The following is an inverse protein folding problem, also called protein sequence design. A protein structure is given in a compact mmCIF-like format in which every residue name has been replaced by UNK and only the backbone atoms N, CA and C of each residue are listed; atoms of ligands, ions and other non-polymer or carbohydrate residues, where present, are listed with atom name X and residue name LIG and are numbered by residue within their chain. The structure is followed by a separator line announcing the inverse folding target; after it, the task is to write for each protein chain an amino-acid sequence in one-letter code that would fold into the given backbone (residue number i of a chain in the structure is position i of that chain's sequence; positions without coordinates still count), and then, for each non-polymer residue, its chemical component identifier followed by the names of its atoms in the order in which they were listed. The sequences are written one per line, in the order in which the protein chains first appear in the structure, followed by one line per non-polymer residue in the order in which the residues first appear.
data_IF_723899733458
#
_entry.id   IF_723899733458
#
_cell.length_a   1.000
_cell.length_b   1.000
_cell.length_c   1.000
_cell.angle_alpha   90.00
_cell.angle_beta   90.00
_cell.angle_gamma   90.00
#
_symmetry.space_group_name_H-M   'P 1'
#
loop_
_entity.id
_entity.type
_entity.pdbx_description
1 polymer ?
#
# COMPACT_ATOMS: atom_id res chain seq x y z
N UNK A 1 19.42 18.56 6.43
CA UNK A 1 19.20 17.06 5.69
C UNK A 1 19.53 17.39 3.82
N UNK A 2 19.24 18.27 3.40
CA UNK A 2 19.42 18.59 2.11
C UNK A 2 20.80 18.34 1.66
N UNK A 3 22.04 18.95 2.21
CA UNK A 3 23.34 18.93 1.43
C UNK A 3 24.08 17.29 2.13
N UNK A 4 23.29 16.56 1.88
CA UNK A 4 23.76 14.87 2.36
C UNK A 4 23.25 14.18 1.50
N UNK A 5 22.07 14.62 0.74
CA UNK A 5 21.09 13.91 -0.13
C UNK A 5 22.08 13.54 -2.00
N UNK A 6 22.39 12.34 -2.39
CA UNK A 6 23.20 12.50 -3.25
C UNK A 6 22.13 13.01 -4.52
N UNK A 7 23.12 13.58 -5.57
CA UNK A 7 21.52 14.31 -6.20
C UNK A 7 21.49 13.29 -7.01
N UNK A 8 19.80 13.94 -7.48
CA UNK A 8 18.36 12.86 -7.77
C UNK A 8 17.83 11.82 -6.92
N UNK A 9 18.29 11.72 -5.66
CA UNK A 9 17.65 11.04 -5.03
C UNK A 9 16.51 11.92 -4.54
N UNK A 10 16.46 12.79 -3.94
CA UNK A 10 15.39 14.03 -3.64
C UNK A 10 14.18 13.51 -5.00
N UNK A 11 14.82 13.48 -6.29
CA UNK A 11 13.70 13.64 -6.98
C UNK A 11 13.25 12.04 -7.54
N UNK A 12 13.51 11.74 -7.45
CA UNK A 12 13.54 9.98 -7.66
C UNK A 12 12.34 9.98 -6.17
N UNK A 13 12.95 10.31 -4.95
CA UNK A 13 11.60 10.17 -4.00
C UNK A 13 10.15 11.12 -4.31
N UNK A 14 10.70 12.12 -4.91
CA UNK A 14 9.45 13.17 -5.16
C UNK A 14 8.23 12.53 -6.15
N UNK A 15 9.36 12.07 -7.15
CA UNK A 15 8.51 10.99 -8.30
C UNK A 15 8.03 9.61 -7.81
N UNK A 16 8.60 8.98 -6.78
CA UNK A 16 7.19 8.35 -5.84
C UNK A 16 6.21 8.55 -5.85
N UNK A 17 6.38 9.76 -4.80
CA UNK A 17 5.79 10.39 -3.99
C UNK A 17 4.41 10.51 -4.71
N UNK A 18 4.34 11.18 -6.02
CA UNK A 18 3.70 12.02 -7.40
C UNK A 18 2.97 10.29 -8.03
N UNK A 19 3.58 9.31 -7.67
CA UNK A 19 2.92 8.10 -7.84
C UNK A 19 2.12 7.38 -7.00
N UNK A 20 2.61 7.35 -5.92
CA UNK A 20 1.39 7.13 -4.87
C UNK A 20 0.12 8.25 -4.31
N UNK A 21 0.86 9.26 -4.84
CA UNK A 21 -0.65 10.49 -4.85
C UNK A 21 -1.85 9.96 -6.33
N UNK A 22 -0.68 9.79 -7.47
CA UNK A 22 -1.72 9.43 -8.41
C UNK A 22 -2.83 7.98 -8.47
N UNK A 23 -2.01 7.24 -7.89
CA UNK A 23 -2.51 6.02 -7.53
C UNK A 23 -3.43 6.02 -6.11
N UNK A 24 -3.35 6.59 -5.09
CA UNK A 24 -4.23 6.73 -3.69
C UNK A 24 -5.73 7.82 -4.22
N UNK A 25 -4.88 8.66 -5.75
CA UNK A 25 -6.86 9.31 -6.21
C UNK A 25 -7.56 8.21 -7.18
N UNK A 26 -6.47 7.18 -8.10
CA UNK A 26 -7.57 7.03 -8.74
C UNK A 26 -8.06 5.63 -8.35
N UNK A 27 -7.48 5.23 -7.64
CA UNK A 27 -8.01 3.86 -7.13
C UNK A 27 -9.55 4.19 -6.79
N UNK A 28 -9.69 4.59 -5.49
CA UNK A 28 -11.00 4.81 -4.71
C UNK A 28 -12.22 5.89 -6.44
N UNK A 29 -11.82 6.58 -6.98
CA UNK A 29 -12.56 7.06 -8.27
C UNK A 29 -12.79 5.97 -9.46
N UNK A 30 -11.81 5.04 -9.68
CA UNK A 30 -12.46 3.87 -10.56
C UNK A 30 -13.14 3.17 -9.98
N UNK A 31 -13.43 2.87 -8.75
CA UNK A 31 -14.40 1.69 -7.77
C UNK A 31 -16.06 3.00 -8.36
N UNK A 32 -15.92 4.01 -7.70
CA UNK A 32 -16.86 4.62 -8.17
C UNK A 32 -17.63 4.49 -9.48
N UNK A 33 -16.46 4.96 -10.37
CA UNK A 33 -16.55 4.67 -12.11
C UNK A 33 -17.68 3.08 -12.72
N UNK A 34 -16.77 2.07 -11.79
CA UNK A 34 -17.17 1.17 -11.95
C UNK A 34 -18.61 0.71 -11.24
N UNK A 35 -18.42 1.10 -9.87
CA UNK A 35 -20.02 1.17 -9.12
C UNK A 35 -21.22 1.91 -9.96
N UNK A 36 -20.64 2.79 -10.47
CA UNK A 36 -22.21 3.76 -11.55
C UNK A 36 -22.15 2.90 -12.53
N UNK A 37 -20.98 2.04 -13.01
CA UNK A 37 -21.60 1.59 -14.53
C UNK A 37 -22.12 0.18 -14.44
N UNK A 38 -22.66 0.17 -12.67
CA UNK A 38 -22.93 -1.41 -12.46
C UNK A 38 -22.70 -2.15 -12.35
N UNK A 39 -21.37 -2.00 -11.60
CA UNK A 39 -20.59 -3.18 -11.57
C UNK A 39 -20.58 -3.64 -10.06
N UNK A 40 -20.70 -5.54 -10.16
CA UNK A 40 -20.80 -5.96 -8.68
C UNK A 40 -19.33 -5.25 -7.46
N UNK A 41 -19.18 -5.59 -6.23
CA UNK A 41 -18.21 -5.44 -5.37
C UNK A 41 -17.44 -5.60 -5.58
N UNK A 42 -17.62 -7.22 -6.07
CA UNK A 42 -16.15 -8.34 -6.22
C UNK A 42 -15.69 -7.96 -7.60
N UNK A 43 -16.41 -7.49 -8.75
CA UNK A 43 -15.70 -7.12 -9.68
C UNK A 43 -14.66 -5.77 -9.97
N UNK A 44 -15.15 -4.87 -8.82
CA UNK A 44 -14.41 -3.65 -8.36
C UNK A 44 -13.64 -4.12 -7.28
N UNK A 45 -13.45 -5.29 -7.01
CA UNK A 45 -12.19 -5.57 -5.88
C UNK A 45 -11.42 -6.67 -6.63
N UNK A 46 -11.63 -7.00 -8.00
CA UNK A 46 -11.13 -7.53 -9.13
C UNK A 46 -9.97 -6.67 -9.58
N UNK A 47 -10.60 -5.77 -9.82
CA UNK A 47 -10.06 -4.64 -10.50
C UNK A 47 -8.84 -3.60 -9.87
N UNK A 48 -8.91 -3.96 -8.68
CA UNK A 48 -8.40 -3.21 -7.09
C UNK A 48 -7.40 -4.12 -6.97
N UNK A 49 -7.60 -5.74 -6.97
CA UNK A 49 -6.49 -6.55 -6.83
C UNK A 49 -5.09 -6.54 -7.89
N UNK A 50 -5.71 -6.08 -9.05
CA UNK A 50 -4.71 -6.57 -10.17
C UNK A 50 -3.07 -5.77 -9.56
N UNK A 51 -3.34 -4.69 -9.55
CA UNK A 51 -1.61 -3.90 -9.24
C UNK A 51 -1.15 -4.49 -8.43
N UNK A 52 -1.60 -4.86 -7.06
CA UNK A 52 -1.04 -5.82 -5.63
C UNK A 52 -0.35 -6.93 -6.43
N UNK A 53 -1.60 -7.74 -7.25
CA UNK A 53 -1.01 -8.74 -7.79
C UNK A 53 0.16 -9.03 -8.74
N UNK A 54 0.22 -8.37 -10.14
CA UNK A 54 1.39 -7.49 -10.90
C UNK A 54 2.68 -7.39 -9.87
N UNK A 55 2.61 -6.48 -8.25
CA UNK A 55 3.35 -6.28 -7.87
C UNK A 55 4.45 -7.44 -6.95
N UNK A 56 3.33 -8.56 -6.66
CA UNK A 56 3.70 -10.11 -5.84
C UNK A 56 4.15 -10.48 -6.23
N UNK A 57 3.64 -10.98 -7.76
CA UNK A 57 4.69 -11.84 -8.93
C UNK A 57 5.95 -11.28 -9.64
N UNK A 58 6.09 -10.06 -9.62
CA UNK A 58 7.00 -9.05 -10.32
C UNK A 58 8.54 -8.97 -9.06
N UNK A 59 8.21 -9.19 -7.84
CA UNK A 59 8.78 -8.68 -6.78
C UNK A 59 10.63 -9.79 -6.73
N UNK A 60 10.14 -11.04 -7.02
CA UNK A 60 11.14 -12.09 -7.47
C UNK A 60 12.03 -11.62 -8.55
N UNK A 61 11.56 -10.97 -9.51
CA UNK A 61 12.17 -10.67 -10.80
C UNK A 61 13.02 -9.57 -10.62
N UNK A 62 12.58 -8.85 -10.19
CA UNK A 62 12.72 -7.00 -9.89
C UNK A 62 14.55 -7.09 -9.98
N UNK A 63 15.52 -8.20 -9.09
CA UNK A 63 16.75 -7.85 -9.03
C UNK A 63 17.51 -8.28 -10.19
N UNK A 64 16.85 -9.19 -11.39
CA UNK A 64 16.98 -9.73 -12.37
C UNK A 64 17.09 -8.29 -13.40
N UNK A 65 16.09 -7.94 -13.14
CA UNK A 65 15.18 -6.66 -14.02
C UNK A 65 16.05 -5.17 -14.06
N UNK A 66 16.90 -5.30 -12.77
CA UNK A 66 18.02 -4.40 -12.22
C UNK A 66 19.20 -4.77 -12.92
N UNK A 67 19.69 -5.69 -12.99
CA UNK A 67 20.56 -6.55 -13.32
C UNK A 67 20.97 -6.38 -15.02
N UNK A 68 19.97 -5.77 -15.46
CA UNK A 68 19.61 -6.10 -16.93
C UNK A 68 19.47 -4.80 -17.64
N UNK A 69 19.04 -4.00 -17.39
CA UNK A 69 18.47 -2.81 -17.92
C UNK A 69 18.92 -1.30 -16.67
N UNK A 70 19.51 -1.75 -15.63
CA UNK A 70 19.79 -0.55 -14.79
C UNK A 70 18.56 -0.50 -13.62
N UNK A 71 18.90 0.10 -12.34
CA UNK A 71 17.99 0.46 -11.53
C UNK A 71 17.11 1.45 -12.21
N UNK A 72 17.88 2.73 -12.37
CA UNK A 72 17.50 4.14 -13.11
C UNK A 72 16.27 3.81 -13.92
N UNK A 73 16.88 3.23 -15.37
CA UNK A 73 16.60 2.98 -16.31
C UNK A 73 14.71 1.83 -15.91
N UNK A 74 14.83 0.92 -14.98
CA UNK A 74 13.84 0.15 -14.84
C UNK A 74 12.68 1.36 -14.04
N UNK A 75 13.00 2.38 -12.89
CA UNK A 75 12.37 3.31 -12.54
C UNK A 75 11.84 4.10 -13.13
N UNK A 76 12.02 4.59 -14.33
CA UNK A 76 11.83 5.42 -16.05
C UNK A 76 10.52 4.43 -16.29
N UNK A 77 10.97 3.13 -16.71
CA UNK A 77 10.12 2.05 -17.78
C UNK A 77 8.88 1.88 -16.57
N UNK A 78 8.86 1.80 -15.37
CA UNK A 78 7.66 1.93 -14.21
C UNK A 78 6.82 3.14 -14.29
N UNK A 79 7.54 3.94 -14.32
CA UNK A 79 6.47 5.38 -14.53
C UNK A 79 5.75 5.82 -15.71
N UNK A 80 6.38 4.89 -16.99
CA UNK A 80 5.74 5.29 -18.39
C UNK A 80 4.73 3.96 -18.32
N UNK A 81 5.11 2.88 -17.34
CA UNK A 81 3.70 1.86 -17.80
C UNK A 81 2.71 2.44 -16.73
N UNK A 82 2.66 3.11 -15.59
CA UNK A 82 1.58 3.18 -14.56
C UNK A 82 0.88 4.69 -15.59
N UNK A 83 1.45 5.66 -16.35
CA UNK A 83 1.08 6.63 -17.21
C UNK A 83 0.30 6.39 -18.31
N UNK A 84 0.65 5.11 -19.07
CA UNK A 84 0.19 4.18 -20.40
C UNK A 84 -1.30 4.09 -19.56
N UNK A 85 -0.83 3.21 -18.53
CA UNK A 85 -2.42 2.31 -17.74
C UNK A 85 -3.36 3.60 -17.29
N UNK A 86 -3.08 4.70 -16.77
CA UNK A 86 -3.99 5.85 -16.33
C UNK A 86 -4.40 6.60 -17.49
N UNK A 87 -3.61 6.70 -18.69
CA UNK A 87 -3.96 7.23 -19.56
C UNK A 87 -5.14 6.36 -20.39
N UNK A 88 -4.79 4.90 -20.69
CA UNK A 88 -5.64 3.73 -20.77
C UNK A 88 -7.15 3.77 -19.75
N UNK A 89 -7.52 3.92 -18.83
CA UNK A 89 -8.37 4.43 -18.38
C UNK A 89 -9.32 5.72 -19.15
N UNK A 90 -8.70 6.98 -19.64
CA UNK A 90 -9.61 7.75 -19.82
C UNK A 90 -10.00 7.64 -21.63
N UNK A 91 -9.35 6.45 -22.18
CA UNK A 91 -9.87 6.00 -23.53
C UNK A 91 -11.25 5.72 -23.41
N UNK A 92 -10.94 4.56 -22.87
CA UNK A 92 -12.48 2.91 -22.56
C UNK A 92 -12.98 2.77 -21.35
N UNK A 93 -14.21 2.19 -21.07
CA UNK A 93 -15.01 1.98 -19.89
C UNK A 93 -15.02 0.26 -20.00
N UNK A 94 -14.18 -0.26 -20.95
CA UNK A 94 -14.27 -1.70 -21.32
C UNK A 94 -13.58 -2.67 -19.83
N UNK A 95 -14.26 -3.45 -19.10
CA UNK A 95 -14.04 -3.69 -18.03
C UNK A 95 -12.41 -5.11 -18.55
N UNK A 96 -12.46 -5.50 -19.22
CA UNK A 96 -11.56 -6.22 -19.33
C UNK A 96 -10.22 -5.29 -19.65
N UNK A 97 -10.57 -4.25 -20.39
CA UNK A 97 -9.33 -3.21 -20.75
C UNK A 97 -9.22 -2.88 -18.93
N UNK A 98 -9.81 -2.26 -18.57
CA UNK A 98 -9.64 -2.01 -16.72
C UNK A 98 -8.79 -3.08 -16.21
N UNK A 99 -8.74 -4.26 -16.23
CA UNK A 99 -8.55 -5.30 -15.70
C UNK A 99 -7.06 -5.47 -16.35
N UNK A 100 -6.47 -4.88 -17.72
CA UNK A 100 -5.54 -5.26 -18.03
C UNK A 100 -5.03 -3.78 -17.49
N UNK A 101 -5.02 -2.80 -17.65
CA UNK A 101 -4.75 -1.76 -17.37
C UNK A 101 -4.00 -1.24 -16.07
N UNK A 102 -5.09 -2.20 -14.77
CA UNK A 102 -4.08 -2.38 -13.48
C UNK A 102 -3.23 -3.59 -13.16
N UNK A 103 -3.01 -4.50 -14.43
CA UNK A 103 -2.17 -5.67 -14.28
C UNK A 103 -0.83 -4.58 -14.70
N UNK A 104 -1.07 -3.47 -15.90
CA UNK A 104 0.17 -3.11 -16.34
C UNK A 104 0.68 -2.04 -15.40
N UNK A 105 -0.19 -1.22 -14.70
CA UNK A 105 -0.04 -0.32 -13.60
C UNK A 105 0.82 -0.57 -12.65
N UNK A 106 0.33 -1.88 -11.81
CA UNK A 106 0.94 -3.28 -10.69
C UNK A 106 2.48 -3.09 -11.82
N UNK A 107 2.50 -3.42 -12.75
CA UNK A 107 4.26 -3.68 -13.30
C UNK A 107 5.17 -2.63 -13.15
N UNK A 108 4.29 -1.58 -13.54
CA UNK A 108 5.07 0.04 -13.08
C UNK A 108 5.52 -0.01 -11.87
N UNK A 109 4.36 -0.24 -10.99
CA UNK A 109 4.90 0.39 -9.47
C UNK A 109 5.50 -0.65 -8.75
N UNK A 110 5.80 -2.00 -9.31
CA UNK A 110 6.62 -3.18 -8.83
C UNK A 110 7.85 -2.12 -9.00
N UNK A 111 8.27 -2.02 -10.55
CA UNK A 111 9.88 -1.44 -10.60
C UNK A 111 9.64 -0.25 -10.19
N UNK A 112 9.05 0.94 -9.94
CA UNK A 112 9.38 2.11 -9.21
C UNK A 112 9.73 1.82 -7.85
N UNK A 113 8.50 1.31 -7.29
CA UNK A 113 8.69 1.11 -5.87
C UNK A 113 9.79 0.75 -5.83
N UNK A 114 10.38 -1.09 -6.33
CA UNK A 114 11.69 -1.78 -5.53
C UNK A 114 12.78 -0.26 -6.13
N UNK A 115 12.96 0.22 -7.38
CA UNK A 115 13.80 0.62 -7.59
C UNK A 115 14.47 1.96 -6.60
N UNK A 116 13.39 3.11 -5.69
CA UNK A 116 13.17 3.98 -4.83
C UNK A 116 14.24 3.26 -3.77
N UNK A 117 13.56 2.02 -2.97
CA UNK A 117 13.97 1.34 -2.41
C UNK A 117 15.38 0.95 -1.87
N UNK A 118 15.67 0.79 -3.11
CA UNK A 118 16.89 0.00 -3.63
C UNK A 118 18.28 1.15 -3.36
N UNK A 119 17.63 2.34 -4.31
CA UNK A 119 18.52 3.66 -4.14
C UNK A 119 18.74 4.80 -2.93
N UNK A 120 17.52 4.39 -2.00
CA UNK A 120 17.71 4.86 -0.97
C UNK A 120 18.53 3.85 0.05
N UNK A 121 18.57 2.53 -0.30
CA UNK A 121 19.54 1.71 0.86
C UNK A 121 20.89 1.70 0.25
N UNK A 122 20.88 2.06 -0.70
CA UNK A 122 22.49 2.11 -1.53
C UNK A 122 23.00 3.54 -1.35
N UNK A 123 22.35 4.26 -1.75
CA UNK A 123 22.60 5.83 -1.89
C UNK A 123 22.79 6.70 -0.20
N UNK A 124 22.71 6.20 0.49
CA UNK A 124 22.17 6.85 1.99
C UNK A 124 23.19 5.76 2.63
N UNK A 125 24.20 6.87 4.01
CA UNK A 125 25.05 6.25 4.46
C UNK A 125 23.83 5.55 5.95
N UNK A 126 24.71 4.62 6.70
CA UNK A 126 23.85 3.65 7.19
C UNK A 126 23.52 4.74 8.71
N UNK A 127 24.04 5.80 9.14
CA UNK A 127 24.03 6.86 9.91
C UNK A 127 22.78 7.67 9.68
N UNK A 128 22.34 8.00 8.23
CA UNK A 128 20.73 8.73 8.01
C UNK A 128 20.15 8.14 7.65
N UNK A 129 20.31 6.82 6.78
CA UNK A 129 18.85 5.90 6.62
C UNK A 129 18.12 5.71 6.95
N UNK A 130 17.72 5.66 8.67
CA UNK A 130 16.58 5.49 8.97
C UNK A 130 15.72 7.19 9.25
N UNK A 131 16.48 7.91 9.43
CA UNK A 131 15.96 9.08 9.52
C UNK A 131 15.67 9.55 7.79
N UNK A 132 15.97 8.94 6.93
CA UNK A 132 15.91 9.61 5.47
C UNK A 132 14.62 8.40 5.02
N UNK A 133 14.49 7.39 5.19
CA UNK A 133 13.30 6.48 4.60
C UNK A 133 12.23 6.67 5.56
N UNK A 134 12.03 7.22 7.02
CA UNK A 134 11.21 7.49 8.00
C UNK A 134 10.69 8.81 6.71
N UNK A 135 11.17 10.22 6.59
CA UNK A 135 10.80 11.20 5.79
C UNK A 135 10.15 10.98 4.83
N UNK A 136 10.76 9.59 3.93
CA UNK A 136 10.31 9.02 2.85
C UNK A 136 8.64 8.54 2.98
N UNK A 137 8.55 7.60 3.71
CA UNK A 137 7.48 6.69 3.93
C UNK A 137 6.72 8.12 4.44
N UNK A 138 6.92 9.07 5.08
CA UNK A 138 6.13 10.04 5.98
C UNK A 138 5.78 10.84 4.50
N UNK A 139 6.12 11.03 3.43
CA UNK A 139 5.65 11.38 2.52
C UNK A 139 4.45 10.72 1.42
N UNK A 140 5.11 9.29 1.37
CA UNK A 140 4.16 8.26 1.05
C UNK A 140 2.96 8.62 1.50
N UNK A 141 2.50 7.86 3.05
CA UNK A 141 1.69 8.66 3.65
C UNK A 141 0.90 9.52 3.97
N UNK A 142 1.37 11.13 3.51
CA UNK A 142 0.89 12.23 3.41
C UNK A 142 0.09 12.01 1.57
N UNK A 143 0.55 11.76 1.09
CA UNK A 143 0.07 11.52 -0.69
C UNK A 143 -1.03 10.14 -0.48
N UNK A 144 -1.12 9.18 0.18
CA UNK A 144 -2.15 8.18 0.30
C UNK A 144 -3.13 9.06 1.22
N UNK A 145 -3.03 9.91 1.98
CA UNK A 145 -4.27 10.86 2.64
C UNK A 145 -4.57 11.83 1.92
N UNK A 146 -4.09 12.77 1.17
CA UNK A 146 -4.21 13.66 0.07
C UNK A 146 -4.79 12.86 -1.30
N UNK A 147 -4.53 12.34 -1.43
CA UNK A 147 -4.98 11.40 -3.08
C UNK A 147 -6.54 11.23 -3.33
N UNK A 148 -7.44 10.86 -2.32
CA UNK A 148 -8.85 10.43 -2.38
C UNK A 148 -9.17 11.72 -1.40
N UNK A 149 -8.70 12.64 -0.81
CA UNK A 149 -9.16 13.77 -0.94
C UNK A 149 -9.40 15.23 -1.48
N UNK A 150 -8.60 14.83 -2.56
CA UNK A 150 -8.97 15.82 -3.80
C UNK A 150 -10.13 16.28 -4.66
N UNK A 151 -10.95 15.10 -4.81
CA UNK A 151 -12.25 15.47 -5.51
C UNK A 151 -13.22 16.29 -4.61
N UNK A 152 -12.68 16.20 -3.25
CA UNK A 152 -13.54 17.06 -1.89
C UNK A 152 -13.18 18.65 -2.00
N UNK A 153 -12.04 18.39 -2.42
CA UNK A 153 -10.96 19.96 -2.01
C UNK A 153 -11.29 20.71 -3.15
N UNK A 154 -11.24 20.40 -4.11
CA UNK A 154 -11.11 20.78 -4.91
C UNK A 154 -12.19 20.98 -6.55
N UNK A 155 -13.30 19.87 -6.20
CA UNK A 155 -14.57 19.94 -6.98
C UNK A 155 -14.30 18.97 -7.62
N UNK A 156 -13.33 18.51 -8.39
CA UNK A 156 -13.33 17.54 -9.56
C UNK A 156 -14.12 16.49 -9.52
N UNK A 157 -14.38 15.91 -11.07
CA UNK A 157 -15.36 15.10 -11.49
C UNK A 157 -13.90 13.60 -11.54
N UNK A 158 -14.69 12.45 -11.91
CA UNK A 158 -13.91 11.47 -12.10
C UNK A 158 -13.29 11.37 -13.28
N UNK A 159 -13.30 12.07 -14.25
CA UNK A 159 -12.64 12.55 -15.36
C UNK A 159 -11.31 13.26 -15.18
N UNK A 160 -11.88 14.43 -14.46
CA UNK A 160 -10.64 15.13 -13.99
C UNK A 160 -10.04 14.47 -12.90
N UNK A 161 -9.69 14.14 -12.47
CA UNK A 161 -9.28 13.48 -11.37
C UNK A 161 -8.01 12.39 -11.99
N UNK A 162 -9.08 11.81 -13.09
CA UNK A 162 -7.66 10.79 -13.70
C UNK A 162 -6.98 11.69 -14.35
N UNK A 163 -7.41 12.83 -15.25
CA UNK A 163 -6.38 13.80 -15.88
C UNK A 163 -5.39 14.33 -15.01
N UNK A 164 -5.80 14.77 -13.64
CA UNK A 164 -4.49 14.89 -12.31
C UNK A 164 -3.71 13.68 -12.18
N UNK A 165 -4.39 12.66 -11.83
CA UNK A 165 -3.39 11.46 -11.74
C UNK A 165 -2.20 11.08 -12.95
N UNK A 166 -2.81 11.52 -14.20
CA UNK A 166 -1.96 11.35 -15.14
C UNK A 166 -1.15 12.74 -15.67
N UNK A 167 -1.03 13.36 -14.82
CA UNK A 167 -0.31 15.04 -14.84
C UNK A 167 0.80 14.66 -13.64
N UNK A 168 0.22 14.34 -12.69
CA UNK A 168 1.35 13.42 -11.63
C UNK A 168 2.44 12.74 -11.76
N UNK A 169 1.99 11.39 -12.65
CA UNK A 169 2.84 10.90 -13.74
C UNK A 169 3.87 11.71 -14.58
N UNK A 170 2.99 11.89 -15.37
CA UNK A 170 3.86 13.12 -16.14
C UNK A 170 4.92 13.83 -15.25
N UNK A 171 4.23 14.56 -14.53
CA UNK A 171 5.57 15.28 -13.52
C UNK A 171 6.45 14.62 -12.42
N UNK A 172 6.06 13.10 -12.52
CA UNK A 172 6.89 12.42 -12.37
C UNK A 172 8.39 11.97 -13.11
N UNK A 173 7.47 11.91 -14.21
CA UNK A 173 8.90 11.93 -15.34
C UNK A 173 9.36 12.74 -16.17
N UNK A 174 9.21 14.59 -15.67
CA UNK A 174 9.81 15.10 -16.54
C UNK A 174 10.77 15.67 -14.36
N UNK A 175 10.41 15.66 -13.41
CA UNK A 175 11.33 15.88 -12.48
C UNK A 175 12.33 14.50 -12.50
N UNK A 176 12.33 13.37 -12.46
CA UNK A 176 13.44 12.25 -12.62
C UNK A 176 13.93 11.91 -13.89
N UNK A 177 14.53 13.10 -14.70
CA UNK A 177 14.79 13.19 -15.56
C UNK A 177 15.97 12.43 -15.81
N UNK A 178 16.53 11.29 -17.54
CA UNK A 178 17.55 10.34 -16.98
C UNK A 178 19.06 11.18 -16.48
N UNK A 179 19.60 12.06 -16.45
CA UNK A 179 21.11 12.01 -15.75
C UNK A 179 20.40 12.30 -14.25
N UNK A 180 19.36 11.95 -13.54
CA UNK A 180 18.82 12.25 -12.42
C UNK A 180 19.14 10.91 -11.93
N UNK A 181 18.78 9.99 -12.40
CA UNK A 181 18.83 8.66 -12.38
C UNK A 181 19.82 7.77 -12.42
N UNK A 182 20.43 8.26 -13.55
CA UNK A 182 21.86 7.55 -14.05
C UNK A 182 22.96 7.84 -13.04
N UNK A 183 23.12 8.85 -12.51
CA UNK A 183 24.08 9.30 -11.56
C UNK A 183 24.15 8.91 -10.25
N UNK A 184 22.86 7.51 -9.65
CA UNK A 184 22.59 6.48 -8.38
C UNK A 184 22.93 5.33 -8.92
N UNK A 185 24.18 5.60 -8.17
CA UNK A 185 24.82 3.36 -8.46
C UNK A 185 23.59 2.66 -7.96
N UNK A 186 22.92 1.66 -8.32
CA UNK A 186 22.52 0.08 -7.66
C UNK A 186 24.02 -0.46 -7.59
N UNK A 187 23.88 -1.02 -6.55
CA UNK A 187 25.22 -2.41 -6.16
C UNK A 187 24.43 -3.51 -6.32
N UNK A 188 25.66 -4.46 -7.49
CA UNK A 188 25.17 -5.86 -7.17
C UNK A 188 25.79 -6.57 -5.59
N UNK A 189 24.64 -6.65 -4.65
CA UNK A 189 24.66 -7.43 -3.13
C UNK A 189 24.81 -8.69 -3.95
N UNK A 190 25.67 -9.33 -3.30
CA UNK A 190 26.04 -11.33 -3.45
C UNK A 190 24.12 -11.34 -3.20
N UNK A 191 24.08 -12.25 -3.78
CA UNK A 191 22.62 -12.82 -3.70
C UNK A 191 22.35 -13.02 -2.47
N UNK A 192 20.62 -13.01 -1.96
CA UNK A 192 20.57 -13.83 -0.72
C UNK A 192 20.88 -14.86 -0.38
N UNK A 193 21.55 -14.84 1.00
CA UNK A 193 22.15 -16.13 1.56
C UNK A 193 20.73 -16.79 1.69
N UNK A 194 19.53 -16.82 1.90
CA UNK A 194 18.10 -16.91 2.20
C UNK A 194 16.89 -16.65 1.32
N UNK A 195 16.79 -17.81 0.15
CA UNK A 195 15.43 -17.72 -0.71
C UNK A 195 14.16 -17.26 0.25
N UNK A 196 13.59 -15.93 -0.46
CA UNK A 196 12.31 -15.76 0.30
C UNK A 196 11.03 -16.82 0.41
N UNK A 197 11.07 -17.64 -0.50
CA UNK A 197 9.98 -18.88 0.56
C UNK A 197 10.49 -19.26 1.66
N UNK A 198 11.58 -19.26 2.01
CA UNK A 198 12.31 -19.74 3.32
C UNK A 198 12.03 -18.78 4.23
N UNK A 199 12.30 -17.49 3.72
CA UNK A 199 12.11 -16.27 4.55
C UNK A 199 10.56 -16.34 4.88
N UNK A 200 9.42 -16.46 4.23
CA UNK A 200 8.26 -16.77 4.46
C UNK A 200 7.97 -17.85 5.43
N UNK A 201 8.70 -19.14 5.85
CA UNK A 201 8.76 -19.88 6.49
C UNK A 201 9.13 -19.78 8.06
N UNK A 202 10.39 -18.56 7.57
CA UNK A 202 11.03 -18.55 9.02
C UNK A 202 10.30 -17.64 9.86
N UNK A 203 9.32 -17.18 9.89
CA UNK A 203 8.52 -16.14 10.36
C UNK A 203 6.82 -15.57 10.28
N UNK A 204 6.32 -17.09 10.05
CA UNK A 204 4.97 -17.30 9.29
C UNK A 204 4.18 -16.27 10.23
N UNK A 205 4.19 -15.76 11.26
CA UNK A 205 3.53 -14.69 12.19
C UNK A 205 3.84 -13.25 11.68
N UNK A 206 5.05 -12.73 11.29
CA UNK A 206 4.97 -11.71 10.95
C UNK A 206 4.70 -11.56 9.67
N UNK A 207 4.74 -12.15 8.82
CA UNK A 207 4.44 -12.57 7.39
C UNK A 207 2.63 -12.72 7.47
N UNK A 208 1.95 -13.24 8.65
CA UNK A 208 0.78 -13.08 8.48
C UNK A 208 -0.22 -12.03 8.92
N UNK A 209 1.10 -11.13 9.79
CA UNK A 209 0.96 -9.10 10.43
C UNK A 209 0.68 -8.62 9.23
N UNK A 210 1.67 -8.93 8.48
CA UNK A 210 1.78 -8.22 7.33
C UNK A 210 0.91 -7.95 5.90
N UNK A 211 0.31 -9.50 5.72
CA UNK A 211 -1.13 -9.86 5.14
C UNK A 211 -2.14 -8.93 6.24
N UNK A 212 -2.14 -9.38 7.09
CA UNK A 212 -3.58 -8.85 7.38
C UNK A 212 -3.31 -6.58 8.01
N UNK A 213 -2.16 -6.40 7.92
CA UNK A 213 -1.64 -5.01 7.53
C UNK A 213 -2.26 -4.50 5.74
N UNK A 214 -2.10 -5.16 5.00
CA UNK A 214 -2.24 -5.37 3.86
C UNK A 214 -3.84 -4.83 3.18
N UNK A 215 -4.27 -5.99 4.00
CA UNK A 215 -5.68 -5.88 4.05
C UNK A 215 -6.51 -4.71 4.69
N UNK A 216 -6.00 -4.39 5.49
CA UNK A 216 -6.81 -3.46 6.55
C UNK A 216 -5.93 -2.10 5.79
N UNK A 217 -5.06 -1.58 5.40
CA UNK A 217 -4.43 -0.51 4.94
C UNK A 217 -4.38 -0.10 2.80
N UNK A 218 -4.45 -0.85 2.55
CA UNK A 218 -4.69 -0.57 1.33
C UNK A 218 -5.69 -1.56 0.65
N UNK A 219 -6.09 -2.51 0.67
CA UNK A 219 -7.04 -3.50 0.20
C UNK A 219 -8.48 -3.36 0.33
N UNK A 220 -8.90 -2.25 1.27
CA UNK A 220 -10.36 -1.85 1.73
C UNK A 220 -10.88 -0.83 0.78
N UNK A 221 -9.84 0.09 0.40
CA UNK A 221 -10.02 1.72 -0.22
C UNK A 221 -11.46 1.52 -0.75
N UNK A 222 -10.71 1.11 -2.01
CA UNK A 222 -11.69 0.43 -3.34
C UNK A 222 -13.03 0.46 -3.10
N UNK A 223 -13.35 -0.99 -2.49
CA UNK A 223 -14.37 -1.49 -1.80
C UNK A 223 -15.50 -0.76 -1.08
N UNK A 224 -14.91 -0.24 0.04
CA UNK A 224 -15.62 0.70 0.78
C UNK A 224 -16.13 2.04 0.21
N UNK A 225 -15.04 2.67 -0.92
CA UNK A 225 -15.62 3.80 -1.53
C UNK A 225 -16.69 3.40 -2.13
N UNK A 226 -16.40 2.25 -3.18
CA UNK A 226 -17.51 1.70 -4.10
C UNK A 226 -19.00 1.77 -3.32
N UNK A 227 -18.78 0.75 -1.88
CA UNK A 227 -19.86 0.87 -0.97
C UNK A 227 -20.68 2.65 -0.35
N UNK A 228 -19.71 3.22 -0.32
CA UNK A 228 -20.19 4.54 0.21
C UNK A 228 -21.08 5.00 -1.45
N UNK A 229 -20.49 4.77 -2.58
CA UNK A 229 -21.54 5.54 -3.69
C UNK A 229 -22.47 5.10 -3.54
N UNK A 230 -22.39 3.19 -3.59
CA UNK A 230 -24.16 2.59 -3.57
C UNK A 230 -24.96 3.24 -2.79
N UNK A 231 -24.59 3.48 -1.13
CA UNK A 231 -25.36 4.53 -0.17
C UNK A 231 -26.08 5.89 -0.56
N UNK A 232 -25.80 6.59 -1.74
CA UNK A 232 -25.71 7.67 -2.49
C UNK A 232 -24.72 8.80 -2.27
N UNK A 233 -23.73 8.38 -1.58
CA UNK A 233 -22.65 9.60 -1.30
C UNK A 233 -22.14 9.85 -2.99
N UNK A 234 -22.16 11.29 -2.94
CA UNK A 234 -21.30 11.84 -3.89
C UNK A 234 -19.81 11.31 -3.86
N UNK A 235 -19.31 11.69 -5.83
CA UNK A 235 -17.67 11.08 -5.62
C UNK A 235 -16.79 11.72 -4.34
N UNK A 236 -17.00 13.21 -3.63
CA UNK A 236 -15.90 13.37 -3.17
C UNK A 236 -16.07 13.17 -1.69
N UNK A 237 -17.63 12.55 -1.32
CA UNK A 237 -17.90 12.08 0.00
C UNK A 237 -17.61 10.40 0.02
N UNK A 238 -17.39 9.96 -1.17
CA UNK A 238 -17.41 8.38 -1.19
C UNK A 238 -15.52 8.32 -1.29
N UNK A 239 -15.18 9.18 -1.93
CA UNK A 239 -13.53 8.57 -2.28
C UNK A 239 -12.99 9.66 -0.69
N UNK A 240 -13.59 10.70 0.24
CA UNK A 240 -13.13 10.98 1.37
C UNK A 240 -12.87 9.44 2.38
N UNK A 241 -13.63 8.29 2.14
CA UNK A 241 -13.21 7.22 3.29
C UNK A 241 -12.04 6.39 2.97
N UNK A 242 -11.44 6.18 1.56
CA UNK A 242 -10.11 6.48 1.41
C UNK A 242 -9.71 7.00 1.87
N UNK A 243 -9.74 8.40 2.20
CA UNK A 243 -8.88 9.50 2.21
C UNK A 243 -8.85 9.21 4.01
N UNK A 244 -9.84 9.17 4.87
CA UNK A 244 -9.65 8.36 6.96
C UNK A 244 -9.08 7.70 6.33
N UNK A 245 -8.90 6.59 5.80
CA UNK A 245 -7.77 5.30 5.49
C UNK A 245 -6.68 5.79 5.29
N UNK A 246 -6.18 6.65 4.40
CA UNK A 246 -5.13 6.81 4.45
C UNK A 246 -4.31 8.34 5.97
N UNK A 247 -5.35 8.80 5.86
CA UNK A 247 -4.95 9.68 7.64
C UNK A 247 -4.92 8.74 8.76
N UNK A 248 -5.26 8.01 8.67
CA UNK A 248 -5.01 6.56 9.49
C UNK A 248 -4.20 6.16 9.59
N UNK A 249 -3.48 6.09 8.42
CA UNK A 249 -2.25 5.39 8.64
C UNK A 249 -0.79 6.36 8.59
N UNK A 250 -1.47 7.74 7.91
CA UNK A 250 -0.79 9.00 7.90
C UNK A 250 -0.17 9.12 9.89
N UNK A 251 -1.24 8.99 10.17
CA UNK A 251 -1.28 9.97 11.76
C UNK A 251 -0.27 8.74 12.56
N UNK A 252 -0.72 7.21 12.35
CA UNK A 252 0.33 6.41 13.36
C UNK A 252 1.59 6.26 12.78
N UNK A 253 1.90 6.48 12.01
CA UNK A 253 3.43 5.74 11.23
C UNK A 253 4.53 6.33 12.63
N UNK A 254 4.20 7.70 12.60
CA UNK A 254 5.36 8.24 13.92
C UNK A 254 5.04 7.86 15.25
N UNK A 255 3.85 7.45 15.73
CA UNK A 255 3.85 7.24 16.80
C UNK A 255 3.84 5.43 17.03
N UNK A 256 3.81 4.82 16.01
CA UNK A 256 3.96 3.53 15.49
C UNK A 256 5.73 3.14 16.20
N UNK A 257 6.39 4.00 15.49
CA UNK A 257 7.67 3.78 15.49
C UNK A 257 8.43 3.92 17.18
N UNK A 258 7.82 5.16 17.52
CA UNK A 258 7.80 5.59 19.06
C UNK A 258 7.38 4.27 19.99
N UNK A 259 6.33 3.71 19.81
CA UNK A 259 5.71 3.03 20.85
C UNK A 259 6.92 1.84 20.55
N UNK A 260 7.52 1.29 19.02
CA UNK A 260 8.52 -0.44 19.21
C UNK A 260 9.46 0.28 20.41
N UNK A 261 9.77 1.25 20.55
CA UNK A 261 11.22 1.48 21.40
C UNK A 261 11.00 1.29 22.84
N UNK A 262 9.69 1.58 23.13
CA UNK A 262 9.17 1.73 24.61
C UNK A 262 8.45 0.36 25.00
N UNK A 263 7.25 -0.25 24.13
CA UNK A 263 6.68 -1.55 24.07
C UNK A 263 7.34 -2.99 23.94
N UNK A 264 7.32 -4.05 24.45
CA UNK A 264 7.45 -4.75 23.73
C UNK A 264 6.59 -4.89 22.33
N UNK A 265 7.01 -5.91 21.37
CA UNK A 265 6.06 -5.96 19.83
C UNK A 265 5.17 -6.88 19.88
N UNK A 266 4.54 -7.77 21.04
CA UNK A 266 3.19 -8.93 21.22
C UNK A 266 2.67 -7.95 21.54
N UNK A 267 3.03 -6.76 22.78
CA UNK A 267 1.68 -5.69 23.41
C UNK A 267 1.17 -5.39 22.24
N UNK A 268 2.36 -4.33 20.99
CA UNK A 268 1.67 -3.19 19.93
C UNK A 268 1.29 -4.41 18.82
N UNK A 269 1.05 -5.49 18.34
CA UNK A 269 0.82 -6.32 17.44
C UNK A 269 -0.93 -7.14 17.88
N UNK A 270 -0.77 -7.15 19.32
CA UNK A 270 -2.22 -7.68 20.22
C UNK A 270 -2.67 -6.36 20.63
N UNK A 271 -2.24 -5.39 20.71
CA UNK A 271 -3.24 -4.38 20.88
C UNK A 271 -3.89 -3.76 19.15
N UNK A 272 -3.10 -3.42 18.76
CA UNK A 272 -3.68 -3.29 16.66
C UNK A 272 -4.45 -3.99 16.51
N UNK A 273 -4.19 -5.70 16.69
CA UNK A 273 -5.05 -6.88 15.92
C UNK A 273 -6.33 -6.58 16.74
N UNK A 274 -6.44 -6.14 18.43
CA UNK A 274 -7.78 -5.93 18.78
C UNK A 274 -8.13 -4.98 18.53
N UNK A 275 -7.96 -4.13 18.28
CA UNK A 275 -8.40 -2.36 17.71
C UNK A 275 -9.03 -3.14 16.65
N UNK A 276 -8.42 -3.66 15.46
CA UNK A 276 -9.28 -4.22 14.50
C UNK A 276 -10.36 -5.41 14.36
N UNK A 277 -10.35 -6.05 15.55
CA UNK A 277 -11.55 -6.91 15.66
C UNK A 277 -12.70 -5.67 16.23
N UNK A 278 -12.63 -4.95 16.74
CA UNK A 278 -13.67 -3.65 17.47
C UNK A 278 -13.84 -3.34 16.20
N UNK A 279 -12.99 -2.30 15.28
CA UNK A 279 -13.67 -1.63 14.39
C UNK A 279 -14.32 -2.77 13.13
N UNK A 280 -13.56 -4.09 13.08
CA UNK A 280 -14.69 -4.78 12.27
C UNK A 280 -15.66 -4.95 12.96
N UNK A 281 -16.37 -5.27 14.09
CA UNK A 281 -17.11 -5.61 14.76
C UNK A 281 -18.60 -4.05 15.35
N UNK A 282 -17.71 -3.16 14.91
CA UNK A 282 -18.29 -1.60 14.71
C UNK A 282 -18.74 -1.17 13.21
N UNK A 283 -18.18 -1.80 12.65
CA UNK A 283 -18.55 -1.81 11.04
C UNK A 283 -19.98 -2.42 10.44
N UNK A 284 -20.21 -3.80 11.21
CA UNK A 284 -21.49 -4.30 11.45
C UNK A 284 -22.67 -3.39 11.69
N UNK A 285 -22.32 -2.79 12.46
CA UNK A 285 -23.56 -1.64 12.31
C UNK A 285 -23.42 -0.35 11.92
N UNK A 286 -22.86 0.07 10.44
CA UNK A 286 -22.82 1.25 9.60
C UNK A 286 -23.65 1.78 8.77
N UNK A 287 -24.90 0.60 8.71
CA UNK A 287 -26.11 0.89 7.97
C UNK A 287 -26.78 1.46 8.93
N UNK A 288 -26.78 1.31 10.37
CA UNK A 288 -27.49 2.11 11.52
C UNK A 288 -27.00 3.55 11.95
N UNK A 289 -25.56 3.30 11.91
CA UNK A 289 -24.70 4.44 12.05
C UNK A 289 -24.03 4.84 11.13
N UNK A 290 -23.73 5.58 9.50
CA UNK A 290 -22.88 5.73 8.57
C UNK A 290 -21.25 6.67 8.88
N UNK A 291 -21.60 6.84 9.76
CA UNK A 291 -20.09 7.72 10.31
C UNK A 291 -19.62 6.84 10.73
N UNK A 292 -19.44 5.86 11.05
CA UNK A 292 -18.54 4.06 11.23
C UNK A 292 -18.09 4.43 10.19
N UNK A 293 -18.62 4.64 9.25
CA UNK A 293 -17.78 4.29 7.70
C UNK A 293 -16.61 4.58 7.77
N UNK A 294 -16.01 5.61 8.57
CA UNK A 294 -15.26 6.69 8.47
C UNK A 294 -13.99 6.55 9.21
N UNK A 295 -14.91 6.26 10.44
CA UNK A 295 -14.34 5.48 11.77
C UNK A 295 -13.57 4.78 11.75
N UNK A 296 -14.37 3.83 10.98
CA UNK A 296 -13.76 2.63 10.59
C UNK A 296 -12.10 2.32 10.19
N UNK A 297 -13.02 3.16 8.76
CA UNK A 297 -11.92 3.22 7.49
C UNK A 297 -10.67 4.26 8.23
N UNK A 298 -10.58 4.92 9.01
CA UNK A 298 -9.20 6.05 9.49
C UNK A 298 -8.49 4.49 10.27
N UNK A 299 -9.30 4.17 11.57
CA UNK A 299 -9.11 3.05 12.66
C UNK A 299 -7.93 1.84 11.59
N UNK A 300 -8.73 1.46 10.55
CA UNK A 300 -7.73 0.37 9.71
C UNK A 300 -6.76 0.87 9.05
N UNK A 301 -6.82 1.90 7.95
CA UNK A 301 -5.49 2.75 7.84
C UNK A 301 -4.59 2.40 8.74
N UNK A 302 -4.45 3.21 10.21
CA UNK A 302 -3.87 3.83 11.54
C UNK A 302 -3.31 2.36 11.95
N UNK A 303 -3.95 1.50 12.21
CA UNK A 303 -3.68 -0.34 12.57
C UNK A 303 -3.10 -0.79 11.36
N UNK A 304 -3.67 -1.24 10.51
CA UNK A 304 -2.67 -1.47 9.00
C UNK A 304 -1.66 -1.58 8.90
N UNK A 305 -0.73 -0.24 8.54
CA UNK A 305 0.21 0.40 8.25
C UNK A 305 1.02 0.60 9.85
N UNK A 306 0.49 0.46 11.01
CA UNK A 306 1.67 0.02 11.97
C UNK A 306 2.05 -1.35 11.83
N UNK A 307 0.98 -2.34 11.57
CA UNK A 307 1.15 -3.46 11.75
C UNK A 307 2.25 -4.26 10.42
N UNK A 308 2.59 -3.33 9.54
CA UNK A 308 3.36 -3.39 8.38
C UNK A 308 4.79 -2.89 9.04
N UNK A 309 4.49 -1.17 9.40
CA UNK A 309 5.64 -0.80 10.02
C UNK A 309 6.50 -1.54 11.19
N UNK A 310 5.67 -2.49 12.08
CA UNK A 310 6.16 -2.77 13.26
C UNK A 310 6.81 -4.52 12.26
N UNK A 311 6.51 -4.68 11.54
CA UNK A 311 6.85 -6.34 10.66
C UNK A 311 8.21 -5.79 10.42
N UNK A 312 8.41 -5.04 9.65
CA UNK A 312 9.40 -4.44 9.20
C UNK A 312 10.39 -3.98 10.10
N UNK A 313 10.27 -3.49 11.28
CA UNK A 313 11.05 -3.20 12.47
C UNK A 313 11.87 -4.57 12.98
N UNK A 314 10.93 -5.70 13.01
CA UNK A 314 11.22 -7.14 13.53
C UNK A 314 11.56 -7.89 12.64
N UNK A 315 12.16 -6.92 11.08
CA UNK A 315 12.62 -7.84 10.37
C UNK A 315 14.69 -7.50 10.50
N UNK A 316 14.90 -6.68 10.97
CA UNK A 316 16.00 -5.96 11.37
C UNK A 316 16.68 -6.70 12.76
N UNK A 317 15.53 -7.45 13.42
CA UNK A 317 16.09 -8.46 14.40
C UNK A 317 16.33 -9.62 14.41
N UNK A 318 15.19 -10.01 13.36
CA UNK A 318 14.75 -11.37 13.61
C UNK A 318 15.44 -12.36 12.51
N UNK A 319 16.01 -11.39 11.35
CA UNK A 319 16.55 -12.01 10.07
C UNK A 319 17.67 -11.30 9.93
N UNK A 320 18.35 -10.78 11.03
CA UNK A 320 19.75 -9.99 11.54
C UNK A 320 21.34 -11.06 11.40
N UNK A 321 21.18 -12.17 11.50
CA UNK A 321 21.99 -13.47 11.38
C UNK A 321 21.95 -13.90 9.74
N UNK A 322 20.83 -13.57 9.52
CA UNK A 322 20.12 -14.82 8.00
C UNK A 322 20.61 -13.68 6.37
N UNK A 323 19.67 -13.17 6.24
CA UNK A 323 19.29 -12.20 5.56
C UNK A 323 18.51 -11.56 5.54
N UNK A 324 18.37 -9.98 6.16
CA UNK A 324 17.68 -8.79 6.03
C UNK A 324 16.80 -8.45 4.75
N UNK A 325 17.82 -8.57 3.82
CA UNK A 325 16.95 -8.57 2.26
C UNK A 325 16.25 -9.64 2.12
N UNK A 326 16.34 -11.10 2.16
CA UNK A 326 14.74 -11.70 2.15
C UNK A 326 13.96 -11.54 3.27
N UNK A 327 14.21 -11.01 4.73
CA UNK A 327 12.66 -10.77 5.35
C UNK A 327 11.97 -9.44 5.39
N UNK A 328 13.13 -8.66 4.52
CA UNK A 328 12.33 -7.25 3.30
C UNK A 328 11.02 -7.89 2.60
N UNK A 329 11.70 -8.37 1.69
CA UNK A 329 10.82 -8.87 0.91
C UNK A 329 9.59 -9.78 0.83
N UNK A 330 10.18 -10.97 1.94
CA UNK A 330 9.44 -11.37 2.59
C UNK A 330 7.47 -10.51 3.21
N UNK A 331 8.37 -9.77 4.09
CA UNK A 331 6.94 -8.68 4.44
C UNK A 331 6.34 -7.99 3.33
N UNK A 332 7.38 -7.83 2.33
CA UNK A 332 6.67 -6.68 1.11
C UNK A 332 5.94 -8.16 0.51
N UNK A 333 5.69 -8.91 0.10
CA UNK A 333 5.32 -10.23 -0.47
C UNK A 333 4.06 -10.47 0.12
N UNK A 334 3.94 -10.32 1.51
CA UNK A 334 2.54 -10.50 3.05
C UNK A 334 2.09 -9.38 2.69
N UNK A 335 2.70 -8.13 2.42
CA UNK A 335 1.30 -6.95 2.78
C UNK A 335 1.09 -6.51 1.33
N UNK A 336 1.72 -7.13 0.06
CA UNK A 336 1.18 -6.71 -1.41
C UNK A 336 0.00 -8.09 -1.63
N UNK A 337 0.47 -9.23 -0.96
CA UNK A 337 -0.74 -10.46 -0.93
C UNK A 337 -2.40 -9.78 -0.24
N UNK A 338 -1.89 -9.23 0.89
CA UNK A 338 -3.01 -8.87 1.51
C UNK A 338 -3.70 -7.50 0.74
N UNK A 339 -2.53 -6.79 -0.04
CA UNK A 339 -3.47 -5.63 -0.48
C UNK A 339 -4.43 -6.57 -1.78
N UNK A 340 -3.77 -7.44 -2.29
CA UNK A 340 -4.27 -8.35 -3.16
C UNK A 340 -5.33 -9.01 -2.95
N UNK A 341 -5.78 -10.30 -1.71
CA UNK A 341 -6.70 -10.60 -1.03
C UNK A 341 -7.93 -9.46 -0.86
N UNK A 342 -7.18 -8.32 -0.02
CA UNK A 342 -8.69 -7.67 0.75
C UNK A 342 -9.31 -7.22 -0.08
N UNK A 343 -9.33 -6.51 -1.39
CA UNK A 343 -10.34 -5.85 -1.95
C UNK A 343 -11.31 -6.96 -3.02
N UNK A 344 -10.60 -8.20 -3.40
CA UNK A 344 -11.55 -9.54 -3.40
C UNK A 344 -12.46 -10.02 -3.04
N UNK A 345 -11.87 -10.19 -1.54
CA UNK A 345 -12.45 -11.39 -0.80
C UNK A 345 -13.62 -9.94 -0.06
N UNK A 346 -13.43 -9.05 0.43
CA UNK A 346 -14.23 -7.70 0.65
C UNK A 346 -15.50 -7.42 -0.36
N UNK A 347 -14.65 -7.37 -1.68
CA UNK A 347 -15.87 -7.18 -2.40
C UNK A 347 -16.87 -8.22 -2.64
N UNK A 348 -16.30 -9.75 -2.81
CA UNK A 348 -17.44 -10.82 -2.54
C UNK A 348 -18.33 -11.03 -1.32
N UNK A 349 -17.77 -10.69 -0.22
CA UNK A 349 -18.19 -10.38 1.05
C UNK A 349 -19.14 -9.44 0.87
N UNK A 350 -18.99 -8.22 0.40
CA UNK A 350 -20.27 -7.20 0.34
C UNK A 350 -21.26 -7.71 -0.68
N UNK A 351 -20.93 -8.21 -1.64
CA UNK A 351 -22.41 -8.50 -2.55
C UNK A 351 -23.33 -9.81 -2.02
N UNK A 352 -22.40 -11.08 -1.13
CA UNK A 352 -23.29 -11.57 -0.47
C UNK A 352 -23.73 -11.71 0.79
N UNK A 353 -23.06 -11.30 1.71
CA UNK A 353 -23.25 -10.76 2.75
C UNK A 353 -23.47 -9.41 3.37
N UNK A 354 -23.46 -8.58 2.54
CA UNK A 354 -23.33 -6.96 3.50
C UNK A 354 -22.54 -6.27 4.13
N UNK A 355 -22.86 -5.04 4.81
CA UNK A 355 -21.96 -4.51 5.72
C UNK A 355 -21.65 -5.27 7.02
N UNK A 356 -22.72 -6.02 7.34
CA UNK A 356 -22.56 -6.96 8.75
C UNK A 356 -21.56 -8.06 7.97
N UNK A 357 -21.94 -8.94 7.01
CA UNK A 357 -20.29 -10.05 6.71
C UNK A 357 -19.34 -9.02 6.47
N UNK A 358 -19.25 -7.91 5.50
CA UNK A 358 -18.06 -7.53 5.72
C UNK A 358 -17.41 -7.24 7.26
N UNK A 359 -17.85 -6.48 8.21
CA UNK A 359 -17.61 -6.44 9.03
C UNK A 359 -17.04 -7.67 10.02
N UNK A 360 -17.64 -8.69 10.23
CA UNK A 360 -17.61 -10.22 10.85
C UNK A 360 -16.40 -10.39 10.03
N UNK A 361 -16.13 -10.73 8.56
CA UNK A 361 -15.03 -11.08 7.96
C UNK A 361 -13.81 -10.94 8.59
N UNK A 362 -13.77 -8.95 8.11
CA UNK A 362 -12.65 -8.39 8.89
C UNK A 362 -12.31 -8.49 10.16
N UNK A 363 -13.66 -8.59 11.32
CA UNK A 363 -12.85 -9.31 12.78
C UNK A 363 -12.50 -10.33 12.76
N UNK A 364 -13.15 -11.32 12.32
CA UNK A 364 -12.30 -12.80 11.83
C UNK A 364 -10.82 -12.78 11.52
N UNK A 365 -10.66 -12.07 10.58
CA UNK A 365 -8.74 -12.05 10.03
C UNK A 365 -8.24 -11.60 11.27
N UNK A 366 -8.82 -10.63 12.15
CA UNK A 366 -7.78 -9.65 12.57
C UNK A 366 -7.70 -10.54 13.81
N UNK A 367 -9.03 -11.41 14.25
CA UNK A 367 -9.11 -12.34 15.50
C UNK A 367 -8.20 -13.42 15.19
N UNK A 368 -7.79 -13.82 14.19
CA UNK A 368 -6.59 -14.70 13.97
C UNK A 368 -5.38 -14.32 14.47
N UNK A 369 -5.05 -13.00 13.85
CA UNK A 369 -3.62 -12.39 14.28
C UNK A 369 -3.60 -12.01 15.47
N UNK A 370 -4.63 -11.49 16.56
CA UNK A 370 -4.62 -11.83 17.70
C UNK A 370 -4.33 -13.19 18.66
N UNK A 371 -5.43 -14.15 18.30
CA UNK A 371 -4.88 -15.56 18.70
C UNK A 371 -3.24 -15.75 18.40
N UNK A 372 -3.22 -15.63 17.46
CA UNK A 372 -1.54 -16.07 17.07
C UNK A 372 -0.62 -15.15 17.89
N UNK A 373 -0.92 -13.75 18.25
CA UNK A 373 -0.21 -13.37 19.29
C UNK A 373 -0.31 -13.78 20.94
N UNK A 374 -1.36 -13.89 21.14
CA UNK A 374 -1.62 -14.57 22.59
C UNK A 374 -1.05 -15.89 23.01
N UNK A 375 -1.46 -16.84 22.01
CA UNK A 375 -0.64 -18.23 22.07
C UNK A 375 1.06 -18.18 22.03
N UNK A 376 1.90 -17.10 21.77
CA UNK A 376 3.23 -17.15 21.62
C UNK A 376 3.61 -17.24 23.21
N UNK A 377 4.48 -18.01 23.70
CA UNK A 377 5.12 -17.76 25.11
C UNK A 377 5.67 -16.68 25.14
N UNK A 378 5.65 -16.02 26.00
CA UNK A 378 6.65 -14.67 26.70
C UNK A 378 8.22 -14.89 26.11
N UNK A 379 8.58 -14.35 25.23
CA UNK A 379 10.31 -14.60 25.16
C UNK A 379 10.93 -14.46 26.28
N UNK A 380 11.08 -14.96 27.73
CA UNK A 380 12.05 -13.64 28.86
C UNK A 380 13.33 -13.14 27.71
N UNK A 381 13.32 -11.90 27.98
CA UNK A 381 14.30 -10.41 27.32
C UNK A 381 15.61 -10.98 27.89
#
# INVERSE_FOLDING_TARGET
LTRHLPPGLGRVMLGTMLVVLSYSLLNPVLAVRLQTAGASNTAIGLVAMLPFISVALLVPLVPRLFARIGVGQAYRIGLVLELVACLGYLVTDAYVAWCLFGLLAGIGAAAAWNATEALIAHNVPASHRGRLTGLYQATLGAAMAAGPLLPGVTGIDSLQANGVAAAALALALLVTGPASVTALKAMHEGGPTMGILSALRFRPSLVWAAIVGGVFEVGLGSVTTAYGSQTGLNLAAATSIAGALGVGSFLLQYPTGWLADHLPPRRLFAGGAALLVLSGLAFTQATHWPVLIWVCAMAWGAVGGALYTLSMIRVAHDFADTSALAGTSAMIAGYTAGGALGPLVSGWVFDHHGVAGQGLWLGVLALSLLLIQLRRPAVST
#
